data_IF_749086921577
#
_entry.id   IF_749086921577
#
_cell.length_a   1.000
_cell.length_b   1.000
_cell.length_c   1.000
_cell.angle_alpha   90.00
_cell.angle_beta   90.00
_cell.angle_gamma   90.00
#
_symmetry.space_group_name_H-M   'P 1'
#
loop_
_entity.id
_entity.type
_entity.pdbx_description
1 polymer ?
#
# COMPACT_ATOMS: atom_id res chain seq x y z
N UNK A 1 8.34 0.98 -7.53
CA UNK A 1 7.43 1.28 -7.72
C UNK A 1 7.18 2.93 -8.79
N UNK A 2 6.51 3.18 -9.72
CA UNK A 2 6.50 4.47 -10.26
C UNK A 2 5.54 5.32 -10.10
N UNK A 3 5.78 6.62 -9.61
CA UNK A 3 4.71 7.21 -9.58
C UNK A 3 4.27 7.41 -10.80
N UNK A 4 3.12 7.81 -10.60
CA UNK A 4 2.04 7.66 -11.89
C UNK A 4 1.33 9.67 -11.88
N UNK A 5 0.63 9.81 -10.37
CA UNK A 5 0.02 10.63 -10.37
C UNK A 5 0.60 11.41 -9.17
N UNK A 6 0.54 13.02 -9.04
CA UNK A 6 0.12 14.36 -7.89
C UNK A 6 -0.34 14.88 -8.27
N UNK A 7 -1.52 14.94 -7.10
CA UNK A 7 -2.78 15.60 -6.94
C UNK A 7 -2.89 16.51 -5.90
N UNK A 8 -2.17 17.93 -6.08
CA UNK A 8 -2.17 18.51 -4.82
C UNK A 8 -2.97 19.46 -4.50
N UNK A 9 -3.49 19.98 -4.11
CA UNK A 9 -4.57 20.37 -3.72
C UNK A 9 -4.99 21.76 -2.46
N UNK A 10 -4.30 22.89 -2.46
CA UNK A 10 -4.10 23.74 -1.21
C UNK A 10 -3.61 22.67 0.06
N UNK A 11 -4.38 21.92 0.36
CA UNK A 11 -4.14 21.45 1.62
C UNK A 11 -3.80 19.64 1.85
N UNK A 12 -4.10 19.56 1.15
CA UNK A 12 -4.07 17.75 0.63
C UNK A 12 -3.39 18.16 -0.27
N UNK A 13 -2.43 16.74 -0.59
CA UNK A 13 -1.83 16.14 -1.90
C UNK A 13 -2.18 14.63 -1.65
N UNK A 14 -2.58 13.65 -2.73
CA UNK A 14 -2.37 12.05 -3.26
C UNK A 14 -1.76 11.94 -4.40
N UNK A 15 -0.71 11.30 -3.84
CA UNK A 15 0.42 10.70 -4.87
C UNK A 15 0.14 9.22 -4.83
N UNK A 16 0.21 9.00 -6.30
CA UNK A 16 -0.32 7.35 -6.95
C UNK A 16 0.86 6.47 -7.19
N UNK A 17 0.54 5.70 -6.94
CA UNK A 17 2.16 4.86 -7.48
C UNK A 17 1.79 2.99 -7.88
N UNK A 18 2.34 3.06 -8.61
CA UNK A 18 2.37 1.64 -9.44
C UNK A 18 3.43 1.06 -9.28
N UNK A 19 3.29 -0.54 -8.55
CA UNK A 19 4.14 -1.44 -8.57
C UNK A 19 4.37 -1.77 -9.89
N UNK A 20 5.57 -1.89 -10.01
CA UNK A 20 5.84 -2.35 -11.64
C UNK A 20 6.34 -3.59 -11.70
N UNK A 21 6.32 -4.75 -12.62
CA UNK A 21 6.71 -5.69 -12.93
C UNK A 21 7.94 -6.37 -12.31
N UNK A 22 8.98 -5.34 -12.47
CA UNK A 22 10.21 -5.54 -12.03
C UNK A 22 10.62 -5.02 -10.28
N UNK A 23 9.37 -4.62 -9.53
CA UNK A 23 9.55 -4.04 -8.13
C UNK A 23 8.78 -5.60 -7.87
N UNK A 24 8.86 -6.90 -7.61
CA UNK A 24 8.27 -7.80 -6.98
C UNK A 24 7.67 -7.92 -5.90
N UNK A 25 8.38 -6.95 -5.30
CA UNK A 25 7.79 -7.14 -3.19
C UNK A 25 5.87 -6.70 -3.07
N UNK A 26 5.49 -6.19 -3.66
CA UNK A 26 4.03 -6.16 -3.45
C UNK A 26 3.68 -7.09 -4.38
N UNK A 27 4.10 -7.26 -5.95
CA UNK A 27 3.57 -8.38 -6.24
C UNK A 27 3.80 -9.54 -5.31
N UNK A 28 4.68 -10.34 -5.05
CA UNK A 28 5.30 -11.20 -4.44
C UNK A 28 4.34 -11.75 -3.23
N UNK A 29 3.62 -10.76 -2.53
CA UNK A 29 3.42 -10.98 -1.12
C UNK A 29 1.79 -11.36 -1.70
N UNK A 30 1.72 -11.38 -2.97
CA UNK A 30 -0.03 -11.22 -3.33
C UNK A 30 -0.28 -12.26 -4.70
N UNK A 31 1.18 -12.93 -5.15
CA UNK A 31 1.18 -13.25 -6.55
C UNK A 31 -0.36 -14.17 -7.06
N UNK A 32 0.19 -14.47 -8.54
CA UNK A 32 -0.61 -14.51 -9.36
C UNK A 32 -1.49 -15.83 -8.94
N UNK A 33 -3.14 -15.82 -8.94
CA UNK A 33 -3.62 -17.37 -8.69
C UNK A 33 -3.19 -18.45 -9.03
N UNK A 34 -2.99 -19.33 -7.99
CA UNK A 34 -2.17 -20.73 -8.29
C UNK A 34 -4.06 -21.30 -9.04
N UNK A 35 -4.04 -22.32 -9.40
CA UNK A 35 -5.18 -23.16 -9.74
C UNK A 35 -5.77 -23.48 -8.80
N UNK A 36 -5.16 -22.92 -7.26
CA UNK A 36 -5.98 -23.51 -5.77
C UNK A 36 -5.97 -21.61 -4.79
N UNK A 37 -5.92 -20.56 -5.71
CA UNK A 37 -6.16 -19.32 -5.11
C UNK A 37 -4.81 -18.76 -4.91
N UNK A 38 -4.31 -17.36 -5.21
CA UNK A 38 -3.53 -16.61 -4.73
C UNK A 38 -2.40 -17.07 -3.96
N UNK A 39 -1.24 -17.01 -3.87
CA UNK A 39 -0.29 -16.89 -3.18
C UNK A 39 -0.93 -16.04 -1.87
N UNK A 40 -0.59 -16.85 -0.43
CA UNK A 40 -0.92 -16.77 0.58
C UNK A 40 -0.11 -15.46 0.94
N UNK A 41 -0.46 -14.09 1.62
CA UNK A 41 0.44 -13.65 2.29
C UNK A 41 1.86 -13.98 3.48
N UNK A 42 2.89 -14.01 2.93
CA UNK A 42 4.08 -14.66 3.57
C UNK A 42 4.17 -13.11 4.90
N UNK A 43 4.73 -14.14 5.97
CA UNK A 43 5.05 -12.65 6.88
C UNK A 43 6.67 -12.70 6.80
N UNK A 44 7.42 -13.54 5.71
CA UNK A 44 8.71 -13.28 5.36
C UNK A 44 8.74 -11.81 4.74
N UNK A 45 7.72 -11.52 3.70
CA UNK A 45 7.62 -10.46 3.14
C UNK A 45 7.83 -9.09 3.68
N UNK A 46 6.87 -9.15 4.33
CA UNK A 46 6.29 -8.00 5.58
C UNK A 46 7.70 -6.68 5.68
N UNK A 47 8.91 -7.02 6.03
CA UNK A 47 9.73 -6.08 6.50
C UNK A 47 9.96 -5.64 5.04
N UNK A 48 10.61 -6.02 4.03
CA UNK A 48 11.05 -5.95 2.51
C UNK A 48 9.79 -4.90 2.16
N UNK A 49 8.56 -5.16 2.06
CA UNK A 49 7.28 -4.66 1.98
C UNK A 49 7.19 -2.98 2.65
N UNK A 50 7.60 -3.17 4.31
CA UNK A 50 7.98 -1.72 4.79
C UNK A 50 8.93 -0.59 4.76
N UNK A 51 10.07 -1.91 4.86
CA UNK A 51 11.06 -0.74 4.28
C UNK A 51 10.89 -0.31 2.56
N UNK A 52 10.66 -0.64 1.87
CA UNK A 52 10.28 -0.03 0.71
C UNK A 52 9.12 1.02 0.35
N UNK A 53 7.62 0.70 1.74
CA UNK A 53 7.43 1.62 1.70
C UNK A 53 7.61 2.45 2.27
N UNK A 54 8.45 2.86 3.30
CA UNK A 54 9.09 3.93 3.80
C UNK A 54 10.24 5.18 3.46
N UNK A 55 10.97 3.77 2.53
CA UNK A 55 11.48 4.59 1.37
C UNK A 55 10.97 6.03 0.28
N UNK A 56 9.95 4.80 -0.07
CA UNK A 56 9.14 5.76 -1.02
C UNK A 56 8.78 7.41 -0.42
N UNK A 57 8.27 7.18 0.79
CA UNK A 57 7.17 8.32 1.65
C UNK A 57 8.38 9.06 1.80
N UNK A 58 9.54 8.86 2.44
CA UNK A 58 10.29 9.64 2.64
C UNK A 58 10.82 10.47 1.48
N UNK A 59 11.45 9.51 0.00
CA UNK A 59 11.84 10.18 -0.88
C UNK A 59 10.63 11.12 -1.06
N UNK A 60 9.28 10.84 -1.26
CA UNK A 60 8.36 11.71 -1.90
C UNK A 60 8.12 12.74 -1.05
N UNK A 61 7.98 12.88 0.70
CA UNK A 61 8.21 13.91 1.20
C UNK A 61 9.34 14.93 1.29
N UNK A 62 10.74 14.41 1.04
CA UNK A 62 11.78 15.36 0.54
C UNK A 62 11.88 16.32 -0.44
N UNK A 63 10.52 15.75 -1.61
CA UNK A 63 10.57 16.72 -2.69
C UNK A 63 9.19 17.14 -2.70
N UNK A 64 8.13 17.44 -1.20
CA UNK A 64 7.12 18.07 -1.37
C UNK A 64 6.77 19.15 -1.68
N UNK A 65 6.05 19.84 -2.37
CA UNK A 65 5.74 21.19 -2.90
C UNK A 65 5.38 21.99 -1.66
N UNK A 66 5.73 23.08 -2.02
CA UNK A 66 5.88 24.04 -0.96
C UNK A 66 4.47 24.87 -1.40
N UNK A 67 3.61 25.60 -0.63
CA UNK A 67 3.12 25.05 1.25
C UNK A 67 3.36 24.09 1.05
N UNK A 68 3.75 23.28 2.48
CA UNK A 68 3.82 21.50 2.88
C UNK A 68 2.12 21.51 2.94
N UNK A 69 1.28 20.20 2.13
CA UNK A 69 0.38 20.36 2.37
C UNK A 69 0.01 19.25 3.99
N UNK A 70 -1.47 20.03 4.33
CA UNK A 70 -1.33 19.42 5.83
C UNK A 70 -2.16 17.79 6.04
N UNK A 71 -2.23 17.35 4.72
CA UNK A 71 -2.05 15.99 5.07
C UNK A 71 -1.82 15.32 3.65
N UNK A 72 -1.00 14.21 3.41
CA UNK A 72 -0.55 13.41 2.27
C UNK A 72 -1.21 11.96 2.46
N UNK A 73 -1.25 11.84 1.02
CA UNK A 73 -1.90 10.40 0.75
C UNK A 73 -1.14 9.66 -0.14
N UNK A 74 -0.94 8.52 -0.55
CA UNK A 74 0.07 7.90 -0.67
C UNK A 74 -0.75 6.61 -1.37
N UNK A 75 -1.44 6.08 -2.53
CA UNK A 75 -1.74 4.95 -2.68
C UNK A 75 -0.89 4.25 -3.41
N UNK A 76 -0.76 2.74 -3.27
CA UNK A 76 0.01 1.90 -3.59
C UNK A 76 -1.16 0.81 -3.66
N UNK A 77 -0.72 0.54 -5.26
CA UNK A 77 -1.32 -0.63 -6.28
C UNK A 77 -0.77 -1.41 -7.23
N UNK A 78 -0.85 -2.89 -7.10
CA UNK A 78 -0.40 -3.73 -8.01
C UNK A 78 -0.99 -4.01 -8.95
N UNK A 79 -0.58 -4.46 -10.52
CA UNK A 79 -0.94 -4.71 -11.43
C UNK A 79 -1.84 -5.78 -11.20
N UNK A 80 -1.94 -6.84 -10.65
CA UNK A 80 -2.55 -8.13 -10.19
C UNK A 80 -3.92 -7.55 -9.79
N UNK A 81 -5.17 -8.36 -10.37
CA UNK A 81 -6.13 -8.17 -10.27
C UNK A 81 -6.74 -9.82 -10.13
N UNK A 82 -7.87 -9.71 -8.85
CA UNK A 82 -8.60 -11.05 -8.50
C UNK A 82 -9.83 -10.89 -8.71
N UNK A 83 -9.78 -11.77 -9.61
CA UNK A 83 -11.53 -12.11 -9.67
C UNK A 83 -12.65 -12.18 -8.10
N UNK A 84 -13.21 -11.51 -8.16
CA UNK A 84 -13.96 -11.49 -6.97
C UNK A 84 -15.42 -12.49 -7.69
N UNK A 85 -16.34 -12.97 -6.41
CA UNK A 85 -17.40 -13.78 -7.10
C UNK A 85 -18.01 -12.05 -7.45
N UNK A 86 -18.83 -12.48 -8.95
CA UNK A 86 -19.91 -11.71 -9.48
C UNK A 86 -18.96 -10.50 -10.00
N UNK A 87 -18.09 -11.14 -11.29
CA UNK A 87 -17.98 -10.55 -12.39
C UNK A 87 -17.16 -9.27 -12.04
N UNK A 88 -16.46 -8.58 -10.99
CA UNK A 88 -16.01 -7.51 -10.70
C UNK A 88 -14.16 -8.11 -10.05
N UNK A 89 -13.46 -7.00 -10.43
CA UNK A 89 -12.71 -6.89 -10.83
C UNK A 89 -11.60 -6.23 -9.15
N UNK A 90 -11.42 -6.80 -7.84
CA UNK A 90 -10.51 -6.07 -7.19
C UNK A 90 -9.18 -5.94 -7.37
N UNK A 91 -8.35 -4.82 -6.85
CA UNK A 91 -7.22 -4.38 -7.15
C UNK A 91 -6.83 -4.24 -5.86
N UNK A 92 -5.74 -5.18 -5.43
CA UNK A 92 -4.71 -4.74 -4.65
C UNK A 92 -4.33 -3.37 -4.16
N UNK A 93 -4.62 -3.03 -3.51
CA UNK A 93 -4.51 -1.34 -2.39
C UNK A 93 -3.79 -0.92 -1.31
N UNK A 94 -2.73 -0.55 -1.11
CA UNK A 94 -2.41 -0.05 0.36
C UNK A 94 -2.60 1.47 0.36
N UNK A 95 -3.08 2.05 1.07
CA UNK A 95 -3.59 3.96 1.24
C UNK A 95 -3.12 4.09 2.36
N UNK A 96 -2.01 4.83 2.73
CA UNK A 96 -1.31 5.41 3.77
C UNK A 96 -1.41 6.68 3.85
N UNK A 97 -1.64 7.56 5.12
CA UNK A 97 -2.01 8.79 4.92
C UNK A 97 -1.67 9.68 6.19
N UNK A 98 -0.42 10.63 6.01
CA UNK A 98 0.00 11.25 6.58
C UNK A 98 -0.86 12.33 6.67
N UNK A 99 -1.49 12.60 8.43
CA UNK A 99 -1.98 13.59 8.79
C UNK A 99 -1.91 14.09 10.30
N UNK A 100 -1.51 15.31 10.34
CA UNK A 100 -1.23 16.13 12.02
C UNK A 100 -0.19 14.75 12.55
N UNK A 101 1.14 14.71 11.63
CA UNK A 101 2.53 14.16 11.83
C UNK A 101 1.85 12.12 12.25
N UNK A 102 0.98 11.99 12.02
CA UNK A 102 0.57 10.49 12.29
C UNK A 102 0.04 9.85 10.77
N UNK A 103 0.43 8.26 10.54
CA UNK A 103 0.43 7.94 9.43
C UNK A 103 -0.62 6.95 9.91
N UNK A 104 -1.72 7.00 8.87
CA UNK A 104 -2.46 5.80 8.95
C UNK A 104 -2.80 4.79 7.81
N UNK A 105 -2.78 3.56 7.99
CA UNK A 105 -2.93 2.50 6.44
C UNK A 105 -4.08 1.84 6.65
N UNK A 106 -4.43 1.73 5.63
CA UNK A 106 -6.04 1.04 4.46
C UNK A 106 -5.57 0.03 3.74
N UNK A 107 -5.64 -0.85 3.67
CA UNK A 107 -5.75 -1.81 2.75
C UNK A 107 -6.74 -2.58 1.92
N UNK A 108 -7.04 -2.33 0.91
CA UNK A 108 -8.11 -2.70 -0.10
C UNK A 108 -7.86 -3.97 -0.61
N UNK A 109 -8.75 -5.26 -0.52
CA UNK A 109 -8.50 -6.42 -0.94
C UNK A 109 -9.66 -7.40 -1.59
N UNK A 110 -9.75 -8.12 -2.41
CA UNK A 110 -11.40 -8.82 -2.33
C UNK A 110 -12.15 -9.39 -1.15
N UNK A 111 -13.51 -9.76 -1.23
CA UNK A 111 -14.12 -10.05 -0.06
C UNK A 111 -13.65 -11.48 0.14
N UNK A 112 -12.96 -12.69 -1.14
CA UNK A 112 -12.40 -14.06 -0.89
C UNK A 112 -10.94 -13.73 -0.11
N UNK A 113 -10.49 -13.02 -0.17
CA UNK A 113 -9.38 -13.06 0.80
C UNK A 113 -9.44 -12.03 2.30
N UNK A 114 -10.01 -11.52 2.05
CA UNK A 114 -10.94 -10.79 3.37
C UNK A 114 -11.13 -11.99 4.31
N UNK A 115 -11.81 -12.47 3.67
CA UNK A 115 -12.40 -13.86 4.23
C UNK A 115 -11.53 -15.04 4.74
N UNK A 116 -10.74 -15.32 3.82
CA UNK A 116 -9.59 -16.44 4.33
C UNK A 116 -8.48 -16.04 5.05
N UNK A 117 -7.73 -14.81 4.56
CA UNK A 117 -6.61 -13.70 5.16
C UNK A 117 -6.71 -12.80 6.16
N UNK A 118 -8.00 -12.56 6.83
CA UNK A 118 -8.54 -11.42 7.50
C UNK A 118 -7.43 -10.78 8.89
N UNK A 119 -7.14 -11.83 9.27
CA UNK A 119 -5.96 -11.63 10.64
C UNK A 119 -4.95 -11.41 9.95
N UNK A 120 -4.12 -12.22 8.89
CA UNK A 120 -2.41 -11.30 8.29
C UNK A 120 -2.99 -9.82 7.66
N UNK A 121 -3.93 -9.57 7.17
CA UNK A 121 -4.62 -8.29 6.79
C UNK A 121 -4.29 -7.12 7.65
N UNK A 122 -5.20 -7.50 8.80
CA UNK A 122 -5.13 -6.83 10.07
C UNK A 122 -3.25 -6.59 10.39
N UNK A 123 -2.79 -7.56 10.85
CA UNK A 123 -1.26 -7.55 11.22
C UNK A 123 -0.46 -6.93 10.27
N UNK A 124 -0.58 -7.13 8.93
CA UNK A 124 0.21 -5.79 8.24
C UNK A 124 0.04 -4.99 8.49
N UNK A 125 -1.29 -4.30 8.25
CA UNK A 125 -1.98 -3.18 8.47
C UNK A 125 -1.37 -2.32 9.92
N UNK A 126 -1.31 -3.05 11.12
CA UNK A 126 -1.07 -2.47 12.15
C UNK A 126 0.38 -2.56 12.13
N UNK A 127 1.18 -3.23 11.55
CA UNK A 127 2.65 -3.63 11.16
C UNK A 127 2.98 -2.05 10.35
N UNK A 128 2.79 -1.90 9.42
CA UNK A 128 2.67 -0.72 8.14
C UNK A 128 2.28 0.61 9.30
N UNK A 129 1.24 0.82 9.86
CA UNK A 129 1.71 1.90 10.68
C UNK A 129 2.24 2.34 11.93
N UNK A 130 2.39 1.30 12.71
CA UNK A 130 3.60 0.74 13.63
C UNK A 130 5.17 1.41 13.25
N UNK A 131 5.48 0.98 12.20
CA UNK A 131 6.65 1.10 11.77
C UNK A 131 6.91 2.41 11.20
N UNK A 132 5.68 3.23 10.25
CA UNK A 132 6.11 4.29 9.70
C UNK A 132 5.76 5.18 11.56
N UNK A 133 4.78 5.36 12.40
CA UNK A 133 4.88 6.01 13.27
C UNK A 133 5.89 6.01 14.53
N UNK A 134 6.48 4.80 15.03
CA UNK A 134 8.14 4.85 15.65
C UNK A 134 9.03 5.86 14.95
N UNK A 135 9.42 5.67 13.23
CA UNK A 135 10.36 6.70 12.83
C UNK A 135 9.58 8.08 12.70
N UNK A 136 8.51 8.46 13.29
CA UNK A 136 7.96 9.61 13.13
C UNK A 136 7.91 10.26 14.63
N UNK A 137 8.87 10.16 15.36
CA UNK A 137 8.89 10.34 16.89
C UNK A 137 10.20 11.15 17.01
#
# INVERSE_FOLDING_TARGET
MKKLFDETYEHSRTVWYISDEADDVIEAIFGAPSEYGGRMIMPTDYNAMISRLKELIRSDLANAPEPKPTATQWVFYSNLVSDDAIGDKVRFSIYIRLKEGKYECNINITDFLLATSFDEVIKIRNLIEQCLNIDNR
#
